data_IF_932909159316
#
_entry.id   IF_932909159316
#
_cell.length_a   1.000
_cell.length_b   1.000
_cell.length_c   1.000
_cell.angle_alpha   90.00
_cell.angle_beta   90.00
_cell.angle_gamma   90.00
#
_symmetry.space_group_name_H-M   'P 1'
#
loop_
_entity.id
_entity.type
_entity.pdbx_description
1 polymer ?
#
# COMPACT_ATOMS: atom_id res chain seq x y z
N UNK A 1 -36.80 19.34 -41.25
CA UNK A 1 -35.74 18.41 -41.57
C UNK A 1 -35.21 17.52 -40.54
N UNK A 2 -35.32 16.03 -41.00
CA UNK A 2 -35.00 14.58 -39.62
C UNK A 2 -33.40 14.56 -39.79
N UNK A 3 -32.57 14.89 -38.74
CA UNK A 3 -31.13 14.65 -38.98
C UNK A 3 -31.27 12.88 -39.68
N UNK A 4 -30.26 12.44 -40.00
CA UNK A 4 -30.13 11.40 -40.67
C UNK A 4 -29.55 10.40 -39.76
N UNK A 5 -30.47 9.65 -39.12
CA UNK A 5 -29.61 8.96 -37.73
C UNK A 5 -28.39 8.39 -38.23
N UNK A 6 -28.24 7.51 -39.34
CA UNK A 6 -27.15 7.01 -39.79
C UNK A 6 -25.84 8.49 -38.93
N UNK A 7 -26.02 9.45 -39.53
CA UNK A 7 -24.77 10.87 -39.18
C UNK A 7 -24.74 10.93 -37.09
N UNK A 8 -25.31 10.71 -36.72
CA UNK A 8 -25.63 10.86 -35.22
C UNK A 8 -25.00 9.61 -35.07
N UNK A 9 -25.30 8.55 -35.70
CA UNK A 9 -24.53 7.01 -34.95
C UNK A 9 -23.15 7.31 -35.48
N UNK A 10 -22.95 7.47 -36.47
CA UNK A 10 -21.24 7.62 -37.28
C UNK A 10 -20.54 8.47 -35.79
N UNK A 11 -21.07 9.56 -35.73
CA UNK A 11 -20.23 11.15 -35.01
C UNK A 11 -20.07 10.48 -33.73
N UNK A 12 -20.98 9.28 -33.11
CA UNK A 12 -21.13 8.56 -31.34
C UNK A 12 -20.00 7.98 -31.54
N UNK A 13 -19.75 7.10 -32.85
CA UNK A 13 -19.11 6.15 -33.26
C UNK A 13 -17.24 6.91 -33.03
N UNK A 14 -17.63 7.70 -34.09
CA UNK A 14 -15.92 8.06 -34.57
C UNK A 14 -15.43 9.23 -33.05
N UNK A 15 -16.48 9.98 -31.74
CA UNK A 15 -16.35 10.61 -30.59
C UNK A 15 -15.80 9.28 -29.94
N UNK A 16 -16.28 8.32 -29.38
CA UNK A 16 -15.75 7.26 -28.39
C UNK A 16 -14.25 6.57 -29.16
N UNK A 17 -14.30 6.57 -30.49
CA UNK A 17 -12.84 5.61 -31.19
C UNK A 17 -11.80 7.03 -30.70
N UNK A 18 -12.35 8.24 -30.85
CA UNK A 18 -11.45 9.42 -30.52
C UNK A 18 -11.12 9.36 -29.16
N UNK A 19 -11.55 9.52 -28.60
CA UNK A 19 -11.55 9.28 -26.71
C UNK A 19 -10.42 7.99 -26.63
N UNK A 20 -10.89 6.70 -26.87
CA UNK A 20 -9.82 5.72 -26.74
C UNK A 20 -8.69 6.20 -27.41
N UNK A 21 -8.22 6.43 -28.35
CA UNK A 21 -7.12 6.98 -28.77
C UNK A 21 -6.45 7.93 -28.50
N UNK A 22 -7.26 8.89 -28.16
CA UNK A 22 -6.49 10.27 -27.11
C UNK A 22 -6.14 9.86 -25.68
N UNK A 23 -7.18 9.39 -24.78
CA UNK A 23 -6.53 8.28 -23.37
C UNK A 23 -5.64 7.57 -23.78
N UNK A 24 -5.54 6.92 -24.62
CA UNK A 24 -4.68 5.36 -24.81
C UNK A 24 -5.53 4.58 -24.23
N UNK A 25 -4.67 3.42 -23.83
CA UNK A 25 -5.03 2.24 -23.00
C UNK A 25 -4.02 2.93 -21.73
N UNK A 26 -3.94 4.55 -21.59
CA UNK A 26 -3.00 4.73 -20.13
C UNK A 26 -4.42 4.81 -18.99
N UNK A 27 -4.76 3.72 -18.29
CA UNK A 27 -5.20 3.27 -17.27
C UNK A 27 -3.74 2.61 -17.11
N UNK A 28 -2.79 3.32 -17.25
CA UNK A 28 -1.29 2.99 -16.36
C UNK A 28 -1.51 3.97 -15.21
N UNK A 29 -2.49 2.27 -14.28
CA UNK A 29 -2.61 2.42 -12.64
C UNK A 29 -1.26 2.46 -12.32
N UNK A 30 -0.90 3.56 -11.72
CA UNK A 30 0.52 3.79 -10.41
C UNK A 30 0.44 2.55 -10.29
N UNK A 31 1.71 2.11 -10.36
CA UNK A 31 2.15 0.85 -9.74
C UNK A 31 3.49 1.51 -9.00
N UNK A 32 3.34 1.36 -7.61
CA UNK A 32 4.36 1.76 -6.48
C UNK A 32 5.72 0.90 -6.79
N UNK A 33 7.01 1.69 -7.40
CA UNK A 33 7.93 1.11 -7.90
C UNK A 33 8.67 0.37 -5.91
N UNK A 34 8.08 0.32 -5.58
CA UNK A 34 8.21 -0.01 -3.87
C UNK A 34 6.89 -0.03 -3.21
N UNK A 35 6.29 -1.17 -2.75
CA UNK A 35 5.75 -1.88 -2.22
C UNK A 35 6.05 -2.26 -0.47
N UNK A 36 5.77 -1.27 0.22
CA UNK A 36 6.58 -2.05 1.86
C UNK A 36 4.97 -1.48 2.88
N UNK A 37 4.76 -2.90 3.17
CA UNK A 37 3.98 -3.28 4.81
C UNK A 37 5.09 -3.26 5.74
N UNK A 38 5.22 -2.76 6.84
CA UNK A 38 5.72 -3.38 8.04
C UNK A 38 4.53 -4.00 9.06
N UNK A 39 5.22 -4.72 9.51
CA UNK A 39 4.18 -5.40 10.99
C UNK A 39 4.89 -5.11 12.26
N UNK A 40 4.45 -3.88 12.97
CA UNK A 40 5.81 -3.90 13.80
C UNK A 40 5.31 -4.81 15.24
N UNK A 41 6.62 -4.64 15.31
CA UNK A 41 6.27 -5.68 16.82
C UNK A 41 6.64 -7.55 16.60
N UNK A 42 6.56 -7.20 15.02
CA UNK A 42 6.64 -8.74 14.65
C UNK A 42 8.07 -9.27 13.93
N UNK A 43 8.98 -10.47 14.36
CA UNK A 43 9.88 -11.33 14.19
C UNK A 43 9.72 -11.15 12.15
N UNK A 44 10.77 -11.28 11.46
CA UNK A 44 10.90 -11.52 10.36
C UNK A 44 9.31 -11.47 9.40
N UNK A 45 9.29 -11.80 8.19
CA UNK A 45 8.18 -11.62 7.13
C UNK A 45 7.21 -12.48 7.50
N UNK A 46 5.61 -12.11 6.92
CA UNK A 46 5.00 -12.90 7.00
C UNK A 46 4.08 -12.51 5.72
N UNK A 47 2.70 -13.13 5.55
CA UNK A 47 2.01 -13.25 4.31
C UNK A 47 0.57 -13.19 4.78
N UNK A 48 -0.09 -11.89 4.68
CA UNK A 48 -1.66 -11.94 4.96
C UNK A 48 -2.68 -11.27 3.93
N UNK A 49 -3.47 -11.72 3.58
CA UNK A 49 -4.73 -11.17 2.46
C UNK A 49 -3.66 -10.38 1.42
N UNK A 50 -3.25 -10.98 0.46
CA UNK A 50 -2.24 -10.82 -0.61
C UNK A 50 -0.95 -9.83 -0.30
N UNK A 51 -0.69 -9.19 1.13
CA UNK A 51 0.34 -8.87 1.57
C UNK A 51 1.39 -9.18 2.06
N UNK A 52 2.65 -9.17 1.84
CA UNK A 52 3.68 -9.57 2.20
C UNK A 52 4.20 -8.27 3.23
N UNK A 53 4.21 -8.33 4.77
CA UNK A 53 4.50 -7.73 5.89
C UNK A 53 5.82 -8.33 6.45
N UNK A 54 6.89 -7.55 6.36
CA UNK A 54 7.79 -6.85 6.99
C UNK A 54 7.90 -7.04 8.82
N UNK A 55 8.61 -7.86 9.38
CA UNK A 55 8.83 -7.31 10.68
C UNK A 55 9.73 -6.52 10.74
N UNK A 56 9.57 -5.67 11.78
CA UNK A 56 10.79 -4.92 12.34
C UNK A 56 11.96 -5.00 13.56
N UNK A 57 11.06 -6.18 14.41
CA UNK A 57 11.43 -6.65 15.47
C UNK A 57 12.83 -7.83 15.24
N UNK A 58 13.13 -8.19 14.28
CA UNK A 58 14.31 -8.84 13.96
C UNK A 58 15.53 -8.14 13.91
N UNK A 59 16.76 -9.06 15.05
CA UNK A 59 18.37 -8.09 15.00
C UNK A 59 18.54 -7.82 13.75
N UNK A 60 18.93 -6.62 12.87
CA UNK A 60 19.32 -5.70 12.01
C UNK A 60 18.24 -5.83 11.13
N UNK A 61 17.15 -5.87 11.21
CA UNK A 61 15.67 -5.19 10.23
C UNK A 61 16.13 -3.75 9.99
N UNK A 62 16.21 -3.04 8.54
CA UNK A 62 16.13 -2.26 7.94
C UNK A 62 15.28 -1.15 8.60
N UNK A 63 13.85 -1.42 9.02
CA UNK A 63 12.98 -1.23 9.22
C UNK A 63 12.75 -0.95 10.71
N UNK A 64 13.64 -1.47 11.73
CA UNK A 64 13.76 -1.32 13.08
C UNK A 64 13.96 0.24 13.45
N UNK A 65 13.73 1.14 14.08
CA UNK A 65 13.75 2.13 14.99
C UNK A 65 15.06 2.44 15.67
N UNK A 66 15.89 3.52 14.68
CA UNK A 66 17.28 3.76 14.97
C UNK A 66 17.53 4.71 15.78
N UNK A 67 16.57 5.13 16.81
CA UNK A 67 17.20 6.33 18.16
C UNK A 67 17.25 5.22 19.00
N UNK A 68 18.80 5.97 19.58
CA UNK A 68 19.40 5.21 20.69
C UNK A 68 18.85 5.33 22.26
N UNK A 69 17.77 6.34 22.87
CA UNK A 69 17.01 6.37 23.37
C UNK A 69 16.12 5.35 23.80
N UNK A 70 16.91 3.99 23.68
CA UNK A 70 16.36 2.64 24.29
C UNK A 70 14.96 2.67 25.20
N UNK A 71 14.03 2.74 24.96
CA UNK A 71 12.72 2.20 24.89
C UNK A 71 11.41 2.31 24.44
N UNK A 72 11.23 1.09 23.82
CA UNK A 72 10.07 0.84 23.06
C UNK A 72 9.52 -0.91 23.74
N UNK A 73 8.67 -0.87 23.69
CA UNK A 73 7.62 -2.25 24.44
C UNK A 73 7.01 -2.55 23.34
N UNK A 74 7.65 -4.29 22.89
CA UNK A 74 6.35 -5.12 22.43
C UNK A 74 5.31 -5.17 23.04
N UNK A 75 4.06 -5.19 22.23
CA UNK A 75 3.10 -5.54 23.00
C UNK A 75 2.03 -6.32 22.06
N UNK A 76 1.04 -7.16 22.39
CA UNK A 76 -0.03 -7.60 21.57
C UNK A 76 -1.28 -7.04 21.99
N UNK A 77 -2.44 -7.20 20.92
CA UNK A 77 -3.39 -6.34 21.41
C UNK A 77 -3.79 -7.62 21.97
N UNK A 78 -4.85 -6.97 23.39
CA UNK A 78 -5.58 -7.60 24.24
C UNK A 78 -6.47 -8.19 23.86
N UNK A 79 -7.30 -7.64 23.27
CA UNK A 79 -8.74 -7.74 22.98
C UNK A 79 -8.63 -7.59 21.08
N UNK A 80 -9.11 -8.35 20.19
CA UNK A 80 -9.65 -8.63 18.59
C UNK A 80 -10.86 -7.74 18.66
N UNK A 81 -11.07 -7.23 17.79
CA UNK A 81 -12.46 -7.03 16.94
C UNK A 81 -12.67 -7.71 15.92
N UNK A 82 -13.96 -8.54 15.98
CA UNK A 82 -14.57 -8.94 15.09
C UNK A 82 -14.41 -8.92 13.36
N UNK A 83 -14.33 -7.30 13.41
CA UNK A 83 -14.57 -6.25 12.39
C UNK A 83 -12.87 -6.77 11.18
N UNK A 84 -11.75 -7.20 12.29
CA UNK A 84 -10.53 -7.55 11.65
C UNK A 84 -10.84 -8.85 11.48
N UNK A 85 -11.32 -9.77 10.04
CA UNK A 85 -10.46 -10.39 10.24
C UNK A 85 -9.42 -11.47 10.26
N UNK A 86 -8.30 -10.55 9.90
CA UNK A 86 -7.07 -10.90 9.92
C UNK A 86 -5.92 -9.81 11.08
N UNK A 87 -5.13 -10.90 11.30
CA UNK A 87 -4.78 -10.49 12.83
C UNK A 87 -3.21 -9.50 12.80
N UNK A 88 -2.91 -10.26 11.45
CA UNK A 88 -1.50 -9.39 10.66
C UNK A 88 -1.88 -7.96 9.86
N UNK A 89 -1.57 -6.49 10.50
CA UNK A 89 -0.70 -5.99 11.51
C UNK A 89 -0.66 -5.92 12.53
N UNK A 90 -2.59 -6.38 13.37
CA UNK A 90 -3.17 -5.18 13.96
C UNK A 90 -3.16 -6.10 15.07
N UNK A 91 -2.62 -7.08 15.18
CA UNK A 91 -2.31 -8.07 16.68
C UNK A 91 -1.04 -7.56 17.47
N UNK A 92 -0.29 -7.13 16.76
CA UNK A 92 0.89 -6.65 17.59
C UNK A 92 1.08 -5.33 17.15
N UNK A 93 1.97 -4.35 18.37
CA UNK A 93 1.82 -3.08 17.85
C UNK A 93 3.50 -2.76 18.88
N UNK A 94 4.34 -1.66 18.16
CA UNK A 94 5.15 -1.28 18.88
C UNK A 94 4.78 0.05 19.86
N UNK A 95 5.30 -0.05 21.47
CA UNK A 95 4.92 1.04 21.96
C UNK A 95 6.22 2.23 21.93
N UNK A 96 6.20 3.26 21.63
CA UNK A 96 7.16 4.29 22.04
C UNK A 96 6.84 5.19 22.55
N UNK A 97 7.18 5.62 23.80
CA UNK A 97 6.93 6.59 24.69
C UNK A 97 7.65 7.71 24.88
N UNK A 98 8.58 7.67 24.01
CA UNK A 98 9.21 8.94 23.46
C UNK A 98 9.40 9.08 21.30
N UNK A 99 10.11 10.08 21.43
CA UNK A 99 10.34 10.15 19.79
C UNK A 99 10.72 9.12 19.01
N UNK A 100 10.80 8.43 17.84
CA UNK A 100 11.33 7.45 17.08
C UNK A 100 11.25 8.34 15.78
N UNK A 101 12.69 8.11 15.25
CA UNK A 101 12.91 7.87 13.76
C UNK A 101 12.94 6.54 13.10
N UNK A 102 11.77 6.23 12.05
CA UNK A 102 11.67 5.12 11.23
C UNK A 102 12.59 6.05 9.65
N UNK A 103 13.31 5.02 9.33
CA UNK A 103 14.03 4.98 7.91
C UNK A 103 13.49 4.11 7.01
N UNK A 104 13.10 4.57 5.90
CA UNK A 104 12.62 4.10 4.97
C UNK A 104 13.35 4.03 3.83
N UNK A 105 14.10 2.52 3.52
CA UNK A 105 15.07 3.20 2.07
C UNK A 105 13.97 3.27 0.82
N UNK A 106 14.06 4.01 -0.11
CA UNK A 106 13.63 4.07 -1.09
C UNK A 106 14.13 4.18 -2.40
N UNK A 107 14.00 3.58 -3.67
CA UNK A 107 14.39 3.43 -4.56
C UNK A 107 14.41 4.38 -5.46
N UNK A 108 14.87 4.77 -6.08
CA UNK A 108 15.05 6.17 -6.86
C UNK A 108 14.81 5.37 -8.28
N UNK A 109 13.48 5.77 -9.09
CA UNK A 109 13.22 5.08 -9.99
C UNK A 109 14.07 5.53 -11.55
N UNK A 110 14.78 4.29 -12.17
CA UNK A 110 15.09 4.88 -13.39
C UNK A 110 14.47 5.69 -14.41
#
# INVERSE_FOLDING_TARGET
>A
MKPPLLLLLSISILLEALLFLVTGNNVGAYSPIDDIAVNCSSPGNSSESNWTWIGDAEDGSTYSPTDEIHSFINANASRSSPSFHNLIPYHVARLVPLRIHLHLPRHCGA
#
